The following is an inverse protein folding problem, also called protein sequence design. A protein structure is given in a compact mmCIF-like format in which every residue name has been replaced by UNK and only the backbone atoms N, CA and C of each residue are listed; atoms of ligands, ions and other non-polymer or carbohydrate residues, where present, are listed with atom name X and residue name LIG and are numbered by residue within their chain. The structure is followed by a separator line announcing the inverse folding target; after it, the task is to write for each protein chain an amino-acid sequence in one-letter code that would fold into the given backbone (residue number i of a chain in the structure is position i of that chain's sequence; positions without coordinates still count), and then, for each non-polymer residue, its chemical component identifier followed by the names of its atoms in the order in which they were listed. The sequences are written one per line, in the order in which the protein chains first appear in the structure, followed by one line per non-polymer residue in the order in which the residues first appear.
data_IF_309695818376
#
_entry.id   IF_309695818376
#
_cell.length_a   1.000
_cell.length_b   1.000
_cell.length_c   1.000
_cell.angle_alpha   90.00
_cell.angle_beta   90.00
_cell.angle_gamma   90.00
#
_symmetry.space_group_name_H-M   'P 1'
#
loop_
_entity.id
_entity.type
_entity.pdbx_description
1 polymer ?
#
# COMPACT_ATOMS: atom_id res chain seq x y z
N UNK A 1 -1.69 12.31 0.29
CA UNK A 1 -0.66 13.23 -1.58
C UNK A 1 0.48 11.80 -1.13
N UNK A 2 0.02 11.27 -2.59
CA UNK A 2 1.66 10.33 -2.58
C UNK A 2 3.20 10.80 -3.09
N UNK A 3 3.74 10.68 -2.53
CA UNK A 3 5.55 10.97 -3.00
C UNK A 3 5.95 11.39 -4.14
N UNK A 4 5.39 10.12 -4.84
CA UNK A 4 5.48 9.76 -6.65
C UNK A 4 4.53 8.93 -6.85
N UNK A 5 4.52 9.35 -8.43
CA UNK A 5 3.52 8.18 -9.15
C UNK A 5 4.28 7.65 -10.24
N UNK A 6 4.27 6.56 -10.31
CA UNK A 6 4.47 6.33 -11.90
C UNK A 6 3.62 5.31 -12.60
N UNK A 7 3.97 4.96 -13.70
CA UNK A 7 3.76 4.07 -15.19
C UNK A 7 3.98 2.79 -15.15
N UNK A 8 3.60 1.42 -14.76
CA UNK A 8 4.34 -0.05 -14.50
C UNK A 8 3.81 -0.87 -14.99
N UNK A 9 4.15 -1.43 -16.32
CA UNK A 9 3.23 -2.81 -16.92
C UNK A 9 3.78 -3.86 -16.04
N UNK A 10 2.78 -4.49 -15.99
CA UNK A 10 2.49 -6.07 -15.04
C UNK A 10 1.63 -7.20 -16.12
N UNK A 11 2.22 -7.69 -16.47
CA UNK A 11 1.47 -8.98 -17.48
C UNK A 11 0.76 -8.44 -18.69
N UNK A 12 1.47 -7.43 -19.20
CA UNK A 12 0.69 -6.51 -20.33
C UNK A 12 0.13 -5.47 -19.49
N UNK A 13 -0.79 -5.34 -18.61
CA UNK A 13 -1.55 -4.78 -17.99
C UNK A 13 -0.84 -3.33 -17.36
N UNK A 14 -0.61 -1.66 -18.10
CA UNK A 14 -0.43 -0.67 -17.51
C UNK A 14 -1.27 -0.76 -15.94
N UNK A 15 -0.27 -0.57 -15.11
CA UNK A 15 -0.86 0.34 -13.57
C UNK A 15 -0.14 1.51 -12.83
N UNK A 16 -0.78 2.32 -12.28
CA UNK A 16 -0.23 3.57 -11.55
C UNK A 16 0.46 3.15 -10.39
N UNK A 17 1.63 2.91 -10.10
CA UNK A 17 2.18 2.89 -8.56
C UNK A 17 1.94 4.17 -8.43
N UNK A 18 2.03 4.03 -7.13
CA UNK A 18 1.84 5.82 -5.87
C UNK A 18 2.44 5.19 -4.73
N UNK A 19 3.65 6.00 -4.39
CA UNK A 19 4.46 5.94 -3.50
C UNK A 19 3.78 6.08 -2.24
N UNK A 20 3.75 5.48 -1.22
CA UNK A 20 3.11 5.89 -0.13
C UNK A 20 3.99 6.96 0.85
N UNK A 21 3.48 7.94 1.49
CA UNK A 21 4.29 9.05 2.35
C UNK A 21 4.62 7.83 4.15
N UNK A 22 5.56 8.58 4.48
CA UNK A 22 5.90 7.51 5.52
C UNK A 22 4.68 7.63 6.94
N UNK A 23 3.88 8.61 6.84
CA UNK A 23 2.21 8.90 7.46
C UNK A 23 1.68 7.43 6.97
N UNK A 24 1.01 7.30 5.49
CA UNK A 24 -0.01 6.42 5.08
C UNK A 24 0.96 4.63 5.80
N UNK A 25 2.16 4.69 5.42
CA UNK A 25 3.09 3.43 5.69
C UNK A 25 2.68 3.32 7.09
N UNK A 26 2.58 3.92 7.77
CA UNK A 26 2.04 3.82 9.85
C UNK A 26 1.22 3.18 9.33
N UNK A 27 -0.01 4.03 9.06
CA UNK A 27 -1.41 3.92 8.88
C UNK A 27 -1.68 2.29 8.27
N UNK A 28 -1.11 2.39 7.25
CA UNK A 28 -0.97 0.86 6.62
C UNK A 28 -0.24 -0.55 7.11
N UNK A 29 0.68 -0.13 8.31
CA UNK A 29 1.16 -0.87 8.98
C UNK A 29 -0.11 -0.99 10.24
N UNK A 30 -1.03 -0.13 10.87
CA UNK A 30 -1.74 -0.55 12.11
C UNK A 30 -2.74 -1.19 11.77
N UNK A 31 -3.33 -1.37 9.90
CA UNK A 31 -4.01 -1.99 9.38
C UNK A 31 -3.69 -3.20 9.41
N UNK A 32 -2.68 -3.62 9.03
CA UNK A 32 -2.11 -4.95 8.85
C UNK A 32 -2.17 -6.00 10.52
N UNK A 33 -1.27 -5.08 11.49
CA UNK A 33 -1.97 -5.43 12.79
C UNK A 33 -3.19 -5.99 13.01
N UNK A 34 -3.96 -4.74 13.13
CA UNK A 34 -5.79 -5.23 12.88
C UNK A 34 -6.42 -6.62 12.80
N UNK A 35 -5.89 -6.97 11.23
CA UNK A 35 -6.40 -7.96 10.49
C UNK A 35 -5.48 -9.25 10.69
N UNK A 36 -4.63 -8.75 11.46
CA UNK A 36 -3.56 -10.24 11.65
C UNK A 36 -4.22 -10.95 13.30
N UNK A 37 -4.59 -9.67 14.21
CA UNK A 37 -5.61 -10.02 15.56
C UNK A 37 -6.80 -10.62 15.51
N UNK A 38 -7.49 -10.16 14.09
CA UNK A 38 -8.75 -10.33 14.10
C UNK A 38 -8.75 -12.03 13.31
N UNK A 39 -7.87 -12.06 12.53
CA UNK A 39 -7.63 -13.47 11.23
C UNK A 39 -7.17 -14.39 12.96
N UNK A 40 -6.58 -14.74 13.80
CA UNK A 40 -6.20 -15.46 15.14
C UNK A 40 -7.61 -15.23 16.08
N UNK A 41 -8.01 -14.62 16.06
CA UNK A 41 -9.42 -15.05 16.41
C UNK A 41 -10.94 -15.66 16.16
#
# INVERSE_FOLDING_TARGET
MFLKTEQFEYNGVSVTLSELSALQRIEHLALLKRRAEQAES
#
